data_IF_533823605039
#
_entry.id   IF_533823605039
#
_cell.length_a   1.000
_cell.length_b   1.000
_cell.length_c   1.000
_cell.angle_alpha   90.00
_cell.angle_beta   90.00
_cell.angle_gamma   90.00
#
_symmetry.space_group_name_H-M   'P 1'
#
loop_
_entity.id
_entity.type
_entity.pdbx_description
1 polymer ?
#
# COMPACT_ATOMS: atom_id res chain seq x y z
N UNK A 1 22.84 4.32 -4.60
CA UNK A 1 21.15 3.96 -5.11
C UNK A 1 21.22 3.13 -6.03
N UNK A 2 21.44 1.78 -5.83
CA UNK A 2 21.32 0.72 -6.57
C UNK A 2 20.64 -0.63 -5.96
N UNK A 3 20.02 -1.95 -6.16
CA UNK A 3 19.24 -3.01 -5.83
C UNK A 3 18.01 -2.15 -5.11
N UNK A 4 17.10 -2.41 -5.75
CA UNK A 4 15.91 -2.83 -5.46
C UNK A 4 14.86 -3.05 -7.07
N UNK A 5 15.40 -2.83 -8.16
CA UNK A 5 14.96 -2.87 -9.70
C UNK A 5 15.66 -4.60 -10.11
N UNK A 6 14.44 -5.39 -10.19
CA UNK A 6 14.71 -6.61 -11.05
C UNK A 6 14.96 -5.89 -12.53
N UNK A 7 16.21 -6.78 -13.05
CA UNK A 7 16.97 -6.63 -14.52
C UNK A 7 16.32 -7.04 -15.38
N UNK A 8 15.72 -6.10 -16.27
CA UNK A 8 14.57 -6.35 -17.66
C UNK A 8 15.52 -7.46 -18.89
N UNK A 9 15.00 -8.68 -19.48
CA UNK A 9 15.33 -9.27 -20.43
C UNK A 9 14.56 -8.34 -21.29
N UNK A 10 15.34 -8.59 -22.77
CA UNK A 10 15.69 -7.30 -23.95
C UNK A 10 14.33 -8.18 -25.01
N UNK A 11 14.07 -7.12 -25.84
CA UNK A 11 13.50 -7.30 -27.24
C UNK A 11 13.68 -6.08 -28.15
N UNK A 12 13.35 -5.81 -29.30
CA UNK A 12 13.46 -5.06 -30.06
C UNK A 12 12.45 -3.92 -30.15
N UNK A 13 12.23 -2.29 -29.92
CA UNK A 13 11.31 -1.73 -30.16
C UNK A 13 11.02 -1.01 -29.26
N UNK A 14 11.58 0.35 -29.23
CA UNK A 14 11.65 0.87 -27.11
C UNK A 14 11.75 -0.33 -26.00
N UNK A 15 12.95 -0.14 -25.08
CA UNK A 15 13.31 -1.02 -24.07
C UNK A 15 11.72 -0.02 -23.53
N UNK A 16 10.78 -1.08 -22.56
CA UNK A 16 10.16 -0.76 -21.82
C UNK A 16 10.93 -0.65 -20.30
N UNK A 17 12.08 -0.05 -20.03
CA UNK A 17 11.60 0.26 -18.59
C UNK A 17 10.90 0.41 -17.64
N UNK A 18 11.11 -0.14 -16.31
CA UNK A 18 9.76 0.06 -15.57
C UNK A 18 9.62 1.37 -15.10
N UNK A 19 8.48 1.86 -15.57
CA UNK A 19 7.52 3.03 -14.95
C UNK A 19 7.09 3.35 -13.19
N UNK A 20 8.19 3.50 -12.26
CA UNK A 20 7.41 3.86 -10.89
C UNK A 20 6.86 5.06 -11.09
N UNK A 21 5.07 4.59 -10.97
CA UNK A 21 4.20 5.85 -10.07
C UNK A 21 4.68 5.80 -8.84
N UNK A 22 5.00 6.69 -8.21
CA UNK A 22 5.00 7.56 -6.65
C UNK A 22 3.57 8.15 -6.46
N UNK A 23 2.54 7.58 -5.19
CA UNK A 23 1.72 7.77 -4.36
C UNK A 23 1.98 8.58 -3.22
N UNK A 24 2.48 10.06 -3.30
CA UNK A 24 1.93 10.68 -1.98
C UNK A 24 2.04 11.88 -2.20
N UNK A 25 1.73 12.84 -1.06
CA UNK A 25 2.61 13.95 -1.00
C UNK A 25 1.68 15.13 -1.26
N UNK A 26 1.66 16.48 -0.49
CA UNK A 26 0.95 17.81 -1.16
C UNK A 26 1.98 18.15 -2.29
N UNK A 27 1.24 18.88 -3.63
CA UNK A 27 1.57 19.12 -4.79
C UNK A 27 2.19 19.79 -4.36
N UNK A 28 3.50 19.57 -6.02
CA UNK A 28 4.77 19.90 -6.03
C UNK A 28 5.65 20.20 -4.62
N UNK A 29 5.72 18.90 -3.80
CA UNK A 29 6.55 18.63 -2.59
C UNK A 29 6.08 17.06 -2.48
N UNK A 30 7.32 16.46 -2.71
CA UNK A 30 7.48 15.21 -2.14
C UNK A 30 7.75 15.18 -0.16
N UNK A 31 7.10 15.50 0.35
CA UNK A 31 6.93 15.30 1.83
C UNK A 31 5.48 14.49 2.30
N UNK A 32 5.82 12.95 3.01
CA UNK A 32 5.45 12.36 3.59
C UNK A 32 4.84 13.49 4.76
N UNK A 33 3.04 13.65 4.36
CA UNK A 33 2.33 14.49 5.85
C UNK A 33 1.54 13.67 6.59
N UNK A 34 1.80 12.56 6.79
CA UNK A 34 0.88 11.64 7.97
C UNK A 34 -0.53 11.40 7.87
N UNK A 35 -1.24 12.13 6.41
CA UNK A 35 -2.27 11.76 6.45
C UNK A 35 -2.67 10.58 6.31
N UNK A 36 -4.06 10.38 7.12
CA UNK A 36 -4.70 8.73 7.23
C UNK A 36 -5.38 8.82 5.88
N UNK A 37 -5.56 7.14 5.57
CA UNK A 37 -6.01 6.68 4.20
C UNK A 37 -7.15 7.58 4.20
N UNK A 38 -8.33 8.36 4.02
CA UNK A 38 -9.19 9.00 4.05
C UNK A 38 -9.58 10.33 3.92
N UNK A 39 -8.33 10.84 3.80
CA UNK A 39 -7.92 12.71 4.13
C UNK A 39 -6.66 12.92 3.09
N UNK A 40 -7.27 12.85 2.09
CA UNK A 40 -5.81 13.05 0.71
C UNK A 40 -5.94 14.45 -0.42
N UNK A 41 -5.68 14.98 -0.15
CA UNK A 41 -4.83 16.17 -1.39
C UNK A 41 -3.36 16.09 -1.48
N UNK A 42 -3.53 14.72 -2.46
CA UNK A 42 -1.88 13.53 -3.10
C UNK A 42 -1.41 14.45 -4.46
N UNK A 43 -0.44 13.89 -4.59
CA UNK A 43 0.74 13.73 -5.52
C UNK A 43 0.79 12.22 -6.26
N UNK A 44 0.23 11.77 -7.53
CA UNK A 44 0.85 10.70 -7.96
C UNK A 44 2.09 11.38 -8.91
N UNK A 45 3.38 11.08 -8.82
CA UNK A 45 4.12 10.90 -9.64
C UNK A 45 5.16 9.89 -10.56
N UNK A 46 4.93 10.05 -12.19
CA UNK A 46 5.18 9.20 -12.92
C UNK A 46 6.72 9.65 -13.59
N UNK A 47 7.51 8.30 -13.04
CA UNK A 47 9.07 8.63 -13.34
C UNK A 47 9.01 7.25 -14.32
N UNK A 48 9.71 7.32 -15.75
CA UNK A 48 9.99 6.87 -16.62
C UNK A 48 11.40 6.83 -17.53
N UNK A 49 11.63 6.20 -18.14
CA UNK A 49 13.32 6.14 -19.13
C UNK A 49 12.79 6.40 -20.32
N UNK A 50 12.81 6.91 -21.46
CA UNK A 50 12.46 6.62 -22.84
C UNK A 50 13.56 5.72 -23.67
N UNK A 51 13.09 5.93 -25.07
CA UNK A 51 13.48 4.63 -26.14
C UNK A 51 15.47 5.26 -26.41
N UNK A 52 15.76 6.86 -25.64
CA UNK A 52 17.31 6.69 -25.85
C UNK A 52 17.65 7.11 -24.73
N UNK A 53 17.26 5.99 -23.39
CA UNK A 53 17.97 6.10 -21.81
C UNK A 53 17.37 7.84 -21.44
N UNK A 54 16.96 8.77 -21.96
CA UNK A 54 16.50 9.94 -21.13
C UNK A 54 15.16 9.15 -19.41
N UNK A 55 16.08 9.75 -18.60
CA UNK A 55 15.27 9.74 -17.36
C UNK A 55 13.88 11.32 -17.43
N UNK A 56 12.90 10.36 -16.93
CA UNK A 56 11.70 11.40 -16.89
C UNK A 56 10.78 11.51 -15.69
N UNK A 57 10.42 12.65 -15.26
CA UNK A 57 9.05 12.81 -14.02
C UNK A 57 8.71 13.30 -14.26
N UNK A 58 7.14 13.25 -13.93
CA UNK A 58 6.51 14.23 -14.12
C UNK A 58 5.10 13.96 -13.01
N UNK A 59 4.48 14.96 -12.39
CA UNK A 59 3.96 15.14 -10.92
C UNK A 59 2.31 15.43 -11.63
N UNK A 60 1.76 14.73 -11.28
CA UNK A 60 -0.21 14.84 -11.21
C UNK A 60 -0.64 15.01 -10.12
N UNK A 61 -1.55 16.24 -9.56
CA UNK A 61 -2.59 16.40 -8.53
C UNK A 61 -3.72 15.20 -8.84
N UNK A 62 -3.54 14.66 -7.20
CA UNK A 62 -4.68 13.90 -6.94
C UNK A 62 -4.94 13.88 -5.90
N UNK A 63 -6.21 13.42 -5.69
CA UNK A 63 -7.37 13.05 -4.25
C UNK A 63 -7.79 11.45 -4.37
N UNK A 64 -7.85 11.00 -3.19
CA UNK A 64 -8.35 9.81 -3.15
C UNK A 64 -9.70 10.03 -3.07
N UNK A 65 -10.52 8.99 -3.55
CA UNK A 65 -12.32 9.16 -3.03
C UNK A 65 -12.44 8.70 -2.19
N UNK A 66 -13.64 9.53 -1.34
CA UNK A 66 -13.82 8.90 0.38
C UNK A 66 -15.23 8.25 -0.12
N UNK A 67 -15.64 7.48 -1.13
CA UNK A 67 -16.47 6.50 -0.90
C UNK A 67 -17.04 5.59 -0.07
N UNK A 68 -18.27 5.82 -0.14
CA UNK A 68 -18.75 5.17 0.97
C UNK A 68 -18.37 5.20 2.39
N UNK A 69 -18.54 5.92 3.53
CA UNK A 69 -17.92 5.64 5.02
C UNK A 69 -18.09 4.34 5.89
N UNK A 70 -18.51 3.29 5.09
CA UNK A 70 -18.42 1.85 6.11
C UNK A 70 -16.96 1.79 5.90
N UNK A 71 -16.26 1.23 6.73
CA UNK A 71 -14.68 0.53 6.88
C UNK A 71 -14.46 -0.69 6.01
N UNK A 72 -15.58 -0.88 4.98
CA UNK A 72 -15.91 -2.23 4.27
C UNK A 72 -14.59 -2.17 3.53
N UNK A 73 -13.96 -3.58 3.70
CA UNK A 73 -13.03 -4.10 3.06
C UNK A 73 -12.26 -4.16 1.76
N UNK A 74 -12.48 -3.25 0.64
CA UNK A 74 -13.61 -3.79 -0.14
C UNK A 74 -12.62 -3.25 -1.86
N UNK A 75 -12.00 -1.77 -1.17
CA UNK A 75 -11.61 -1.31 -2.48
C UNK A 75 -10.90 -0.06 -2.19
N UNK A 76 -10.23 0.17 -0.99
CA UNK A 76 -9.31 0.84 -0.71
C UNK A 76 -7.49 0.61 -0.86
N UNK A 77 -6.95 1.21 -1.61
CA UNK A 77 -5.15 0.57 -1.50
C UNK A 77 -4.53 0.80 -0.03
N UNK A 78 -4.36 -0.57 0.17
CA UNK A 78 -3.71 -1.06 1.34
C UNK A 78 -2.59 0.37 1.40
N UNK A 79 -2.35 0.62 2.34
CA UNK A 79 -1.00 1.34 2.77
C UNK A 79 -0.25 1.01 2.50
N UNK A 80 1.26 1.11 1.95
CA UNK A 80 2.58 0.59 2.41
C UNK A 80 2.90 -0.55 1.43
N UNK A 81 2.27 -1.00 0.06
CA UNK A 81 2.13 -2.01 -0.66
C UNK A 81 3.25 -1.56 -1.58
N UNK A 82 3.94 -2.83 -2.78
CA UNK A 82 4.43 -2.43 -3.67
C UNK A 82 3.74 -3.43 -4.87
N UNK A 83 2.56 -2.48 -5.91
CA UNK A 83 1.63 -2.77 -6.58
C UNK A 83 2.45 -3.17 -7.93
N UNK A 84 2.17 -4.26 -8.36
CA UNK A 84 2.94 -4.53 -10.16
C UNK A 84 1.91 -4.15 -10.79
N UNK A 85 1.71 -3.57 -11.82
CA UNK A 85 0.97 -3.28 -13.19
C UNK A 85 1.58 -3.62 -14.24
N UNK A 86 0.23 -4.24 -14.75
CA UNK A 86 0.52 -4.42 -16.25
C UNK A 86 -0.75 -3.45 -16.96
N UNK A 87 -0.19 -3.15 -18.41
CA UNK A 87 -1.43 -2.62 -18.67
C UNK A 87 -2.48 -3.30 -18.86
N UNK A 88 -3.81 -3.14 -18.28
CA UNK A 88 -5.18 -3.13 -18.24
C UNK A 88 -6.38 -2.78 -19.86
N UNK A 89 -6.58 -3.23 -19.87
CA UNK A 89 -7.79 -3.19 -21.14
C UNK A 89 -8.99 -2.76 -20.21
N UNK A 90 -9.40 -1.09 -20.39
CA UNK A 90 -11.09 -0.70 -20.23
C UNK A 90 -11.09 -0.75 -21.77
N UNK A 91 -12.85 -0.99 -22.21
CA UNK A 91 -12.22 -1.23 -23.59
C UNK A 91 -12.46 0.44 -24.24
N UNK A 92 -12.39 1.69 -24.01
CA UNK A 92 -12.33 2.38 -24.34
C UNK A 92 -11.22 3.65 -24.13
N UNK A 93 -10.58 2.71 -22.48
CA UNK A 93 -9.71 4.00 -22.49
C UNK A 93 -8.31 2.56 -22.10
N UNK A 94 -6.82 2.89 -21.74
CA UNK A 94 -6.14 2.03 -20.57
C UNK A 94 -6.22 1.99 -19.46
N UNK A 95 -6.26 1.01 -18.79
CA UNK A 95 -5.91 1.37 -17.22
C UNK A 95 -5.05 0.62 -16.62
N UNK A 96 -4.79 0.17 -15.67
CA UNK A 96 -3.77 -0.35 -15.04
C UNK A 96 -4.07 -1.79 -14.31
N UNK A 97 -3.53 -2.90 -14.70
CA UNK A 97 -4.17 -3.96 -14.06
C UNK A 97 -2.83 -5.06 -13.90
N UNK A 98 -3.12 -5.40 -12.79
CA UNK A 98 -2.51 -6.09 -11.58
C UNK A 98 -2.67 -7.80 -12.05
N UNK A 99 -1.56 -8.44 -12.58
CA UNK A 99 -1.74 -9.29 -12.66
C UNK A 99 -0.79 -10.59 -11.54
N UNK A 100 -0.28 -9.49 -10.40
CA UNK A 100 0.03 -9.93 -9.32
C UNK A 100 -1.69 -11.29 -8.81
N UNK A 101 -2.23 -12.01 -8.76
CA UNK A 101 -2.71 -12.45 -7.71
C UNK A 101 -4.48 -12.62 -8.31
N UNK A 102 -4.72 -13.97 -8.46
CA UNK A 102 -5.89 -14.53 -9.21
C UNK A 102 -6.92 -15.40 -7.82
N UNK A 103 -6.29 -15.12 -6.22
CA UNK A 103 -6.85 -15.96 -5.32
C UNK A 103 -7.08 -15.54 -3.86
N UNK A 104 -7.07 -14.12 -3.74
CA UNK A 104 -6.87 -13.44 -2.38
C UNK A 104 -7.78 -12.25 -2.57
N UNK A 105 -8.91 -11.90 -1.66
CA UNK A 105 -9.53 -10.55 -1.10
C UNK A 105 -8.74 -9.85 -1.17
N UNK A 106 -7.79 -9.77 -0.33
CA UNK A 106 -6.78 -8.61 0.23
C UNK A 106 -6.66 -7.45 -0.92
N UNK A 107 -6.83 -7.67 -2.10
CA UNK A 107 -5.65 -7.59 -3.25
C UNK A 107 -7.34 -6.86 -4.05
N UNK A 108 -8.57 -7.42 -4.18
CA UNK A 108 -9.72 -7.19 -5.56
C UNK A 108 -10.12 -6.02 -4.74
N UNK A 109 -9.91 -4.97 -6.11
CA UNK A 109 -10.93 -3.92 -5.71
C UNK A 109 -12.48 -3.87 -6.44
N UNK A 110 -12.96 -3.45 -5.84
CA UNK A 110 -14.58 -3.39 -6.13
C UNK A 110 -14.89 -2.69 -7.22
N UNK A 111 -15.72 -3.00 -8.30
CA UNK A 111 -15.90 -2.02 -9.41
C UNK A 111 -16.86 -1.49 -9.05
N UNK A 112 -17.12 -0.18 -9.87
CA UNK A 112 -18.09 0.87 -9.31
C UNK A 112 -19.45 0.72 -9.93
N UNK A 113 -20.82 0.30 -8.77
CA UNK A 113 -21.79 0.50 -9.64
C UNK A 113 -22.27 2.13 -9.63
N UNK A 114 -21.83 3.14 -10.70
CA UNK A 114 -22.13 4.45 -10.93
C UNK A 114 -23.53 4.65 -11.53
N UNK A 115 -24.23 5.95 -11.22
CA UNK A 115 -25.63 5.86 -11.88
C UNK A 115 -25.94 7.60 -12.09
N UNK A 116 -24.36 8.28 -12.73
CA UNK A 116 -24.64 9.24 -13.04
C UNK A 116 -24.71 10.03 -14.55
N UNK A 117 -25.01 9.02 -15.52
CA UNK A 117 -25.65 9.35 -16.62
C UNK A 117 -24.22 9.63 -17.68
N UNK A 118 -23.09 9.43 -17.37
CA UNK A 118 -22.13 9.45 -18.21
C UNK A 118 -21.64 8.23 -19.07
N UNK A 119 -22.30 7.53 -19.66
CA UNK A 119 -22.03 6.22 -20.29
C UNK A 119 -20.84 6.31 -21.56
N UNK A 120 -20.29 5.05 -21.54
CA UNK A 120 -19.74 3.96 -22.18
C UNK A 120 -20.38 2.85 -22.13
N UNK A 121 -20.81 1.97 -22.84
CA UNK A 121 -21.74 0.77 -23.13
C UNK A 121 -21.54 -0.57 -22.81
N UNK A 122 -20.17 -0.53 -21.86
CA UNK A 122 -19.78 -2.21 -20.89
C UNK A 122 -19.96 -1.86 -19.55
N UNK A 123 -19.76 -0.50 -19.55
CA UNK A 123 -20.00 -0.06 -17.85
C UNK A 123 -18.28 -0.01 -17.46
N UNK A 124 -17.79 -0.76 -17.84
CA UNK A 124 -16.20 -0.17 -17.72
C UNK A 124 -15.90 0.72 -19.18
N UNK A 125 -16.39 0.94 -20.15
CA UNK A 125 -16.99 1.60 -22.00
C UNK A 125 -16.03 0.47 -23.02
N UNK A 126 -16.80 -0.15 -24.12
CA UNK A 126 -17.87 0.12 -24.51
C UNK A 126 -18.59 -0.98 -25.75
N UNK A 127 -19.35 -1.83 -24.89
CA UNK A 127 -20.45 -2.81 -25.46
C UNK A 127 -21.51 -3.50 -24.90
N UNK A 128 -22.82 -3.46 -25.67
CA UNK A 128 -24.17 -3.99 -25.16
C UNK A 128 -23.74 -5.44 -25.52
N UNK A 129 -23.96 -6.44 -24.09
CA UNK A 129 -24.10 -8.02 -24.58
C UNK A 129 -24.96 -8.38 -23.62
N UNK A 130 -25.77 -7.85 -23.15
CA UNK A 130 -27.43 -8.29 -22.25
C UNK A 130 -26.80 -9.78 -21.04
N UNK A 131 -26.01 -9.03 -20.42
CA UNK A 131 -25.58 -9.64 -19.37
C UNK A 131 -25.75 -8.94 -17.75
N UNK A 132 -25.83 -9.89 -17.09
CA UNK A 132 -26.65 -8.99 -15.68
C UNK A 132 -26.00 -9.35 -14.62
N UNK A 133 -25.36 -8.23 -14.04
CA UNK A 133 -24.61 -8.84 -12.37
C UNK A 133 -22.96 -9.35 -12.79
N UNK A 134 -22.00 -8.76 -13.09
CA UNK A 134 -20.62 -8.68 -12.91
C UNK A 134 -19.86 -7.44 -12.57
N UNK A 135 -20.10 -7.91 -10.47
CA UNK A 135 -19.60 -7.07 -9.11
C UNK A 135 -17.92 -6.91 -8.88
N UNK A 136 -17.88 -8.41 -9.12
CA UNK A 136 -16.11 -8.58 -8.82
C UNK A 136 -15.50 -9.73 -10.32
N UNK A 137 -14.43 -8.48 -10.78
CA UNK A 137 -13.21 -9.02 -12.04
C UNK A 137 -12.08 -9.08 -11.11
N UNK A 138 -11.91 -10.33 -10.86
CA UNK A 138 -10.58 -10.45 -10.54
C UNK A 138 -9.65 -10.17 -11.73
N UNK A 139 -8.84 -8.88 -11.50
CA UNK A 139 -7.98 -8.34 -12.81
C UNK A 139 -7.83 -6.90 -12.55
N UNK A 140 -9.07 -6.18 -12.02
CA UNK A 140 -8.78 -4.71 -11.98
C UNK A 140 -8.42 -5.01 -10.97
N UNK A 141 -7.45 -3.48 -10.99
CA UNK A 141 -6.65 -3.22 -9.62
C UNK A 141 -6.94 -1.49 -9.56
N UNK A 142 -6.02 -1.22 -8.63
CA UNK A 142 -5.72 0.50 -8.40
C UNK A 142 -6.34 1.17 -9.48
N UNK A 143 -7.73 1.52 -9.09
CA UNK A 143 -8.36 2.27 -9.79
C UNK A 143 -7.92 3.90 -10.24
N UNK A 144 -7.25 4.06 -10.97
CA UNK A 144 -7.11 6.24 -11.11
C UNK A 144 -8.22 6.62 -12.47
N UNK A 145 -8.82 7.18 -11.76
CA UNK A 145 -9.78 7.85 -12.44
C UNK A 145 -9.43 9.27 -12.72
N UNK A 146 -10.47 9.44 -14.28
CA UNK A 146 -10.46 10.90 -14.07
C UNK A 146 -11.80 11.28 -13.14
N UNK A 147 -11.41 12.54 -12.26
CA UNK A 147 -12.54 13.17 -11.34
C UNK A 147 -13.53 14.08 -11.85
N UNK A 148 -14.48 14.92 -11.13
CA UNK A 148 -15.50 15.36 -12.78
C UNK A 148 -14.84 16.72 -13.13
N UNK A 149 -15.26 17.17 -14.38
CA UNK A 149 -14.47 17.40 -15.53
C UNK A 149 -14.63 18.95 -15.30
N UNK A 150 -13.20 19.62 -15.33
CA UNK A 150 -12.86 20.72 -14.67
C UNK A 150 -12.73 20.98 -12.96
N UNK A 151 -13.28 20.09 -12.71
CA UNK A 151 -13.40 20.44 -11.05
C UNK A 151 -11.66 20.55 -10.35
N UNK A 152 -11.45 21.76 -9.25
CA UNK A 152 -10.20 22.04 -9.07
C UNK A 152 -9.84 21.11 -7.87
N UNK A 153 -8.95 21.01 -7.58
CA UNK A 153 -7.95 19.98 -6.56
C UNK A 153 -9.28 19.37 -5.34
N UNK A 154 -9.49 18.41 -4.50
CA UNK A 154 -10.17 18.67 -3.44
C UNK A 154 -11.34 18.82 -3.74
N UNK A 155 -11.53 19.17 -5.07
CA UNK A 155 -13.35 18.99 -4.95
C UNK A 155 -13.85 18.25 -5.94
N UNK A 156 -12.74 17.99 -7.02
CA UNK A 156 -12.87 16.44 -8.07
C UNK A 156 -13.77 15.33 -7.25
N UNK A 157 -14.77 15.24 -7.81
CA UNK A 157 -15.44 13.50 -7.34
C UNK A 157 -15.28 12.56 -8.87
N UNK A 158 -15.45 11.40 -8.27
CA UNK A 158 -15.77 10.08 -8.62
C UNK A 158 -17.52 10.41 -8.68
N UNK A 159 -18.47 9.55 -9.65
CA UNK A 159 -19.59 9.35 -9.24
C UNK A 159 -19.23 7.87 -8.10
N UNK A 160 -20.75 8.01 -7.31
CA UNK A 160 -20.68 6.90 -6.00
C UNK A 160 -20.15 5.44 -6.31
N UNK A 161 -19.81 5.33 -5.32
CA UNK A 161 -18.89 3.69 -5.37
C UNK A 161 -17.52 3.41 -5.65
N UNK A 162 -16.94 4.38 -5.83
CA UNK A 162 -15.38 4.20 -5.61
C UNK A 162 -14.39 4.67 -4.66
N UNK A 163 -14.66 3.87 -3.20
CA UNK A 163 -14.23 4.25 -2.32
C UNK A 163 -12.66 3.84 -2.28
N UNK A 164 -11.92 5.05 -2.13
CA UNK A 164 -10.75 4.85 -2.07
C UNK A 164 -9.90 4.51 -3.28
N UNK A 165 -10.43 4.67 -4.59
CA UNK A 165 -9.45 4.90 -6.20
C UNK A 165 -9.00 6.15 -5.51
N UNK A 166 -7.71 6.35 -6.54
CA UNK A 166 -7.26 7.95 -7.06
C UNK A 166 -7.99 8.46 -7.79
N UNK A 167 -7.64 10.07 -7.36
CA UNK A 167 -9.07 10.87 -8.97
C UNK A 167 -7.79 11.84 -9.37
N UNK A 168 -7.55 11.81 -10.21
CA UNK A 168 -7.38 13.20 -10.85
C UNK A 168 -8.22 13.92 -11.57
N UNK A 169 -7.91 15.60 -10.97
CA UNK A 169 -8.83 16.61 -11.15
C UNK A 169 -8.56 17.04 -12.47
N UNK A 170 -9.83 16.56 -13.49
CA UNK A 170 -9.67 18.03 -14.94
C UNK A 170 -9.35 16.98 -15.90
N UNK A 171 -9.85 17.28 -16.96
CA UNK A 171 -9.94 16.79 -18.06
C UNK A 171 -8.60 16.78 -18.56
N UNK A 172 -7.96 18.24 -18.66
CA UNK A 172 -6.31 18.68 -18.92
C UNK A 172 -5.62 17.82 -18.45
N UNK A 173 -5.34 17.64 -16.91
CA UNK A 173 -4.85 17.06 -15.94
C UNK A 173 -4.59 15.49 -16.25
N UNK A 174 -6.08 14.58 -16.62
CA UNK A 174 -6.51 13.25 -17.03
C UNK A 174 -5.48 12.45 -18.06
N UNK A 175 -5.93 13.41 -19.55
CA UNK A 175 -5.65 13.18 -20.87
C UNK A 175 -4.10 13.52 -20.36
N UNK A 176 -3.34 14.48 -19.76
CA UNK A 176 -1.45 14.44 -19.75
C UNK A 176 -1.50 13.82 -18.94
N UNK A 177 -1.93 13.16 -18.31
CA UNK A 177 -1.77 11.50 -17.24
C UNK A 177 -1.33 10.41 -17.93
N UNK A 178 -2.16 10.57 -18.70
CA UNK A 178 -3.05 9.41 -19.85
C UNK A 178 -1.84 9.49 -20.92
N UNK A 179 -1.63 10.49 -21.53
CA UNK A 179 -0.24 10.51 -22.72
C UNK A 179 1.05 10.20 -22.15
N UNK A 180 1.20 10.36 -20.58
CA UNK A 180 2.30 9.84 -20.27
C UNK A 180 2.79 8.36 -19.11
N UNK A 181 1.80 8.20 -19.34
CA UNK A 181 1.78 7.05 -18.42
C UNK A 181 1.31 5.64 -19.83
N UNK A 182 0.66 5.78 -20.46
CA UNK A 182 0.46 4.77 -21.69
C UNK A 182 1.34 5.29 -22.82
N UNK A 183 1.52 4.21 -23.39
CA UNK A 183 2.40 3.81 -25.01
C UNK A 183 1.28 3.79 -25.91
N UNK A 184 0.61 2.66 -25.54
CA UNK A 184 0.11 1.97 -26.55
C UNK A 184 -0.70 0.95 -26.12
N UNK A 185 -2.22 0.35 -26.46
CA UNK A 185 -2.89 -0.47 -26.23
C UNK A 185 -2.12 -1.77 -26.47
N UNK A 186 -1.64 -2.97 -25.33
CA UNK A 186 -1.56 -4.10 -25.73
C UNK A 186 0.24 -3.81 -25.32
N UNK A 187 0.30 -3.11 -25.07
CA UNK A 187 2.17 -2.44 -24.89
C UNK A 187 2.37 -3.30 -23.54
N UNK A 188 3.71 -4.70 -23.30
CA UNK A 188 4.17 -4.82 -22.01
C UNK A 188 4.52 -3.57 -21.64
N UNK A 189 4.40 -3.02 -20.52
CA UNK A 189 5.13 -2.06 -19.02
C UNK A 189 4.65 -2.43 -18.22
N UNK A 190 5.79 -2.30 -17.13
CA UNK A 190 5.59 -2.89 -15.79
C UNK A 190 5.62 -1.56 -15.08
N UNK A 191 4.58 -1.05 -14.16
CA UNK A 191 4.33 -0.30 -13.82
C UNK A 191 4.74 -0.68 -11.99
N UNK A 192 4.96 0.71 -10.91
CA UNK A 192 5.20 0.00 -9.71
C UNK A 192 4.34 1.42 -8.83
N UNK A 193 3.19 1.45 -8.61
CA UNK A 193 2.42 1.76 -7.56
C UNK A 193 3.33 1.96 -6.03
N UNK A 194 4.35 2.96 -5.84
CA UNK A 194 5.21 3.27 -4.61
C UNK A 194 4.40 4.30 -3.71
N UNK A 195 4.07 4.04 -2.77
CA UNK A 195 3.45 4.39 -1.49
C UNK A 195 4.96 5.85 -1.38
N UNK A 196 4.75 6.75 -0.99
CA UNK A 196 6.09 7.44 -0.25
C UNK A 196 6.74 7.13 0.90
N UNK A 197 5.72 6.59 1.44
CA UNK A 197 6.24 5.68 2.95
C UNK A 197 7.25 4.70 2.41
N UNK A 198 7.08 3.70 1.30
CA UNK A 198 7.77 2.65 0.91
C UNK A 198 9.11 3.11 0.56
N UNK A 199 9.37 4.48 0.29
CA UNK A 199 10.67 5.41 0.12
C UNK A 199 11.34 5.37 1.59
N UNK A 200 12.83 4.92 1.58
CA UNK A 200 13.41 5.12 2.80
C UNK A 200 13.51 6.57 3.57
N UNK A 201 13.18 6.87 4.84
CA UNK A 201 13.37 7.97 5.35
C UNK A 201 14.61 8.74 5.40
N UNK A 202 15.64 7.93 5.05
CA UNK A 202 16.72 8.78 4.86
C UNK A 202 16.78 9.25 3.53
N UNK A 203 16.36 9.07 2.66
CA UNK A 203 15.94 9.75 1.14
C UNK A 203 15.28 10.96 1.73
N UNK A 204 14.33 11.28 2.04
CA UNK A 204 13.53 12.06 2.81
C UNK A 204 14.74 13.18 3.80
N UNK A 205 15.69 12.87 4.01
CA UNK A 205 16.12 13.71 5.05
C UNK A 205 15.99 13.17 6.25
N UNK A 206 15.13 12.63 6.56
CA UNK A 206 14.86 11.94 7.95
C UNK A 206 15.66 10.59 8.42
N UNK A 207 16.69 11.10 8.66
CA UNK A 207 17.51 9.83 9.33
C UNK A 207 17.27 9.63 11.09
N UNK A 208 16.85 8.89 11.59
CA UNK A 208 17.05 8.30 12.90
C UNK A 208 17.71 7.43 13.26
N UNK A 209 18.46 7.30 14.26
CA UNK A 209 19.07 5.64 15.02
C UNK A 209 17.85 4.88 15.78
N UNK A 210 17.65 3.44 14.86
CA UNK A 210 16.28 2.69 15.02
C UNK A 210 17.00 2.54 16.67
N UNK A 211 15.60 2.67 17.47
CA UNK A 211 15.37 2.40 19.06
C UNK A 211 14.21 1.73 19.44
N UNK A 212 13.22 1.08 18.19
CA UNK A 212 12.73 0.48 18.28
C UNK A 212 11.23 1.61 18.89
N UNK A 213 11.02 2.74 18.64
CA UNK A 213 9.88 3.36 18.82
C UNK A 213 9.20 3.47 17.39
N UNK A 214 7.79 3.99 17.25
CA UNK A 214 7.02 3.52 16.20
C UNK A 214 7.75 5.23 15.12
N UNK A 215 8.73 6.02 15.41
CA UNK A 215 9.08 7.01 15.26
C UNK A 215 10.47 6.55 14.64
N UNK A 216 11.29 5.63 15.08
CA UNK A 216 12.34 4.79 14.94
C UNK A 216 12.68 3.22 14.92
N UNK A 217 11.56 3.12 14.11
CA UNK A 217 11.82 1.20 14.54
C UNK A 217 12.94 0.67 13.39
N UNK A 218 13.25 -0.61 14.48
CA UNK A 218 13.89 -1.52 14.08
C UNK A 218 13.44 -2.05 13.05
N UNK A 219 14.67 -2.18 12.14
CA UNK A 219 14.55 -2.46 10.93
C UNK A 219 15.01 -4.07 9.96
N UNK A 220 14.45 -4.35 10.03
CA UNK A 220 14.95 -6.09 9.71
C UNK A 220 14.94 -5.93 8.27
N UNK A 221 16.58 -5.99 7.98
CA UNK A 221 16.84 -6.30 6.49
C UNK A 221 17.48 -7.33 5.66
N UNK A 222 16.70 -8.41 6.27
CA UNK A 222 17.31 -9.92 6.13
C UNK A 222 16.72 -11.02 6.48
N UNK A 223 16.52 -12.15 6.13
CA UNK A 223 15.63 -12.96 6.47
C UNK A 223 17.02 -14.13 6.25
N UNK A 224 17.36 -15.22 7.67
CA UNK A 224 16.35 -15.26 8.43
C UNK A 224 16.94 -14.45 9.92
N UNK A 225 15.95 -13.66 10.51
CA UNK A 225 16.30 -12.22 11.39
C UNK A 225 16.11 -12.73 12.83
N UNK A 226 16.77 -12.05 13.80
CA UNK A 226 17.04 -12.61 14.94
C UNK A 226 17.28 -11.87 15.88
N UNK A 227 16.76 -11.20 17.10
CA UNK A 227 17.08 -9.82 17.93
C UNK A 227 16.23 -9.97 19.50
N UNK A 228 17.27 -10.09 20.28
CA UNK A 228 16.95 -9.55 21.71
C UNK A 228 17.08 -8.37 22.35
N UNK A 229 15.79 -8.44 22.95
CA UNK A 229 15.61 -6.60 23.40
C UNK A 229 14.87 -6.99 24.68
N UNK A 230 14.03 -5.86 25.54
CA UNK A 230 13.15 -5.62 26.30
C UNK A 230 12.28 -4.79 26.08
N UNK A 231 10.71 -4.72 26.26
CA UNK A 231 9.64 -3.78 26.40
C UNK A 231 9.71 -2.70 27.29
N UNK A 232 10.92 -3.22 28.63
CA UNK A 232 10.85 -2.28 29.86
C UNK A 232 11.39 -0.80 29.48
N UNK A 233 11.03 0.06 29.77
CA UNK A 233 11.31 1.26 29.26
C UNK A 233 11.01 2.00 28.15
N UNK A 234 10.19 1.35 27.50
CA UNK A 234 9.66 1.61 25.84
C UNK A 234 8.05 2.48 26.21
N UNK A 235 7.91 2.71 24.57
CA UNK A 235 6.73 3.72 25.28
C UNK A 235 5.16 2.82 24.71
N UNK A 236 4.27 3.48 25.42
CA UNK A 236 2.68 2.64 25.59
C UNK A 236 2.03 3.63 24.81
N UNK A 237 1.66 3.18 23.27
CA UNK A 237 1.03 4.29 22.55
C UNK A 237 -0.49 3.66 22.18
N UNK A 238 -0.28 1.96 21.86
CA UNK A 238 -1.94 1.37 21.50
C UNK A 238 -2.22 0.80 22.95
N UNK A 239 -3.07 0.18 22.48
CA UNK A 239 -4.07 -0.69 23.86
C UNK A 239 -4.72 -1.92 23.61
N UNK A 240 -5.34 -1.47 22.46
CA UNK A 240 -5.79 -2.70 21.51
C UNK A 240 -5.91 -2.84 20.14
N UNK A 241 -5.60 -3.88 19.75
CA UNK A 241 -5.66 -4.09 18.21
C UNK A 241 -7.21 -4.40 17.59
N UNK A 242 -7.26 -3.94 16.48
CA UNK A 242 -8.52 -4.73 15.87
C UNK A 242 -8.44 -6.13 15.93
N UNK A 243 -7.57 -6.52 15.50
CA UNK A 243 -7.53 -8.16 15.41
C UNK A 243 -7.25 -9.07 16.69
N UNK A 244 -7.66 -8.60 17.64
CA UNK A 244 -7.69 -9.32 19.25
C UNK A 244 -8.39 -8.44 20.30
N UNK A 245 -9.13 -8.51 21.54
CA UNK A 245 -9.94 -8.30 22.39
C UNK A 245 -9.31 -8.42 23.69
N UNK A 246 -7.33 -8.74 23.56
CA UNK A 246 -6.60 -8.42 24.43
C UNK A 246 -6.32 -6.76 24.93
N UNK A 247 -5.96 -6.80 26.10
CA UNK A 247 -5.14 -5.16 26.75
C UNK A 247 -3.94 -5.20 26.44
N UNK A 248 -3.62 -5.12 25.27
CA UNK A 248 -2.22 -4.66 24.80
C UNK A 248 -1.37 -3.38 25.30
N UNK A 249 -1.83 -2.64 26.29
CA UNK A 249 -2.08 -1.63 26.72
C UNK A 249 -0.49 -1.13 27.58
N UNK A 250 0.50 -2.03 26.89
CA UNK A 250 1.87 -2.02 27.27
C UNK A 250 3.42 -1.70 26.96
N UNK A 251 4.16 -1.55 27.30
CA UNK A 251 4.96 -1.08 26.59
C UNK A 251 5.62 -1.86 25.24
N UNK A 252 5.67 -1.22 24.05
CA UNK A 252 5.85 -2.12 23.02
C UNK A 252 6.96 -1.35 21.88
N UNK A 253 7.88 -2.43 21.50
CA UNK A 253 8.85 -2.00 20.21
C UNK A 253 8.27 -2.84 18.83
N UNK A 254 8.33 -1.46 18.17
CA UNK A 254 8.46 -1.48 16.83
C UNK A 254 9.59 -2.03 15.61
N UNK A 255 9.23 -2.95 14.88
CA UNK A 255 10.06 -3.36 14.22
C UNK A 255 9.43 -2.85 12.71
N UNK A 256 9.99 -2.13 11.31
CA UNK A 256 10.00 -2.66 10.37
C UNK A 256 10.31 -3.65 9.26
N UNK A 257 9.66 -4.01 8.84
CA UNK A 257 10.04 -5.37 7.97
C UNK A 257 9.53 -5.12 6.14
N UNK A 258 10.27 -5.56 5.46
CA UNK A 258 9.87 -4.85 3.69
C UNK A 258 10.10 -6.80 3.22
N UNK A 259 8.71 -6.79 2.35
CA UNK A 259 8.45 -8.24 1.82
C UNK A 259 8.69 -7.66 0.19
N UNK A 260 10.07 -8.62 -0.08
CA UNK A 260 10.40 -7.96 -1.39
C UNK A 260 9.58 -8.87 -2.39
N UNK A 261 8.65 -9.53 -2.21
CA UNK A 261 7.87 -10.87 -3.30
C UNK A 261 6.90 -11.72 -2.01
N UNK A 262 5.48 -11.66 -3.05
CA UNK A 262 4.79 -12.30 -2.15
C UNK A 262 5.03 -14.11 -1.53
N UNK A 263 5.31 -14.46 0.12
CA UNK A 263 5.54 -15.50 0.44
C UNK A 263 4.87 -15.99 2.15
N UNK A 264 6.31 -16.81 2.78
CA UNK A 264 5.15 -16.66 4.17
C UNK A 264 5.75 -15.72 4.91
N UNK A 265 5.40 -14.99 5.86
CA UNK A 265 6.56 -14.72 6.76
C UNK A 265 5.74 -15.23 8.25
N UNK A 266 6.89 -15.92 8.69
CA UNK A 266 6.48 -16.09 10.24
C UNK A 266 7.35 -15.58 10.99
N UNK A 267 7.07 -15.23 12.29
CA UNK A 267 7.21 -14.63 13.10
C UNK A 267 7.35 -14.64 14.74
N UNK A 268 8.21 -15.48 15.41
CA UNK A 268 8.20 -16.61 16.76
C UNK A 268 9.11 -15.23 17.65
N UNK A 269 8.30 -15.06 18.97
CA UNK A 269 9.05 -14.17 20.12
C UNK A 269 9.03 -15.57 21.31
N UNK A 270 10.02 -15.36 21.77
CA UNK A 270 10.41 -15.95 23.28
C UNK A 270 11.12 -15.27 24.48
N UNK A 271 9.93 -15.47 25.58
CA UNK A 271 10.32 -14.90 26.91
C UNK A 271 9.94 -15.78 27.92
N UNK A 272 10.49 -15.11 29.02
CA UNK A 272 10.52 -16.46 29.99
C UNK A 272 9.85 -15.69 31.10
N UNK A 273 8.62 -16.12 31.92
CA UNK A 273 7.88 -15.99 32.45
C UNK A 273 8.41 -14.90 33.56
N UNK A 274 8.14 -14.39 34.38
CA UNK A 274 6.52 -13.96 34.10
C UNK A 274 5.98 -13.14 32.76
N UNK A 275 7.19 -12.80 32.13
CA UNK A 275 7.40 -12.01 31.05
C UNK A 275 5.87 -12.37 29.94
N UNK A 276 5.05 -11.45 28.96
CA UNK A 276 4.02 -12.25 28.32
C UNK A 276 4.46 -11.25 27.22
N UNK A 277 4.80 -11.65 25.49
CA UNK A 277 5.21 -10.25 25.21
C UNK A 277 4.37 -11.10 24.01
N UNK A 278 3.09 -9.96 23.61
CA UNK A 278 1.97 -10.48 22.38
C UNK A 278 3.10 -9.38 20.90
N UNK A 279 3.09 -10.54 20.19
CA UNK A 279 3.25 -9.77 18.58
C UNK A 279 2.36 -9.58 17.62
N UNK A 280 2.56 -8.74 16.97
CA UNK A 280 1.25 -8.46 16.14
C UNK A 280 1.84 -7.73 14.82
N UNK A 281 1.41 -8.15 13.45
CA UNK A 281 1.39 -7.62 12.21
C UNK A 281 0.13 -6.95 11.67
N UNK A 282 1.11 -5.72 11.46
CA UNK A 282 0.44 -4.39 11.00
C UNK A 282 0.75 -4.02 9.30
N UNK A 283 -0.54 -3.61 8.55
CA UNK A 283 -0.05 -2.78 7.34
C UNK A 283 -0.01 -1.27 7.42
N UNK A 284 -0.08 -0.60 9.20
CA UNK A 284 0.31 0.89 8.97
C UNK A 284 0.47 1.12 10.44
N UNK A 285 1.14 2.00 10.92
CA UNK A 285 1.58 2.23 12.42
C UNK A 285 0.02 2.85 12.79
N UNK A 286 -0.97 2.19 12.81
CA UNK A 286 -2.26 2.63 13.49
C UNK A 286 -2.91 1.13 14.17
N UNK A 287 -3.24 1.14 15.18
CA UNK A 287 -4.28 -0.04 15.45
C UNK A 287 -5.38 -1.07 15.15
N UNK A 288 -5.58 -0.03 14.41
CA UNK A 288 -6.74 -0.36 13.68
C UNK A 288 -6.44 -1.49 12.19
N UNK A 289 -4.74 -1.30 11.69
CA UNK A 289 -4.67 -1.76 10.62
C UNK A 289 -3.67 -3.50 10.86
N UNK A 290 -4.57 -3.62 12.19
CA UNK A 290 -3.30 -5.36 12.59
C UNK A 290 -4.08 -6.30 11.65
N UNK A 291 -3.36 -7.22 11.14
CA UNK A 291 -4.25 -8.53 10.41
C UNK A 291 -3.42 -9.57 10.96
N UNK A 292 -2.96 -9.77 12.01
CA UNK A 292 -3.38 -11.01 13.06
C UNK A 292 -2.02 -10.81 14.18
N UNK A 293 -2.11 -11.50 15.26
CA UNK A 293 -1.29 -11.69 16.54
C UNK A 293 -1.75 -12.81 17.58
N UNK A 294 -0.39 -13.04 17.91
CA UNK A 294 -0.09 -14.41 18.97
C UNK A 294 0.92 -13.62 19.97
N UNK A 295 0.90 -14.60 20.91
CA UNK A 295 2.07 -14.55 22.38
C UNK A 295 2.73 -15.70 22.34
N UNK A 296 3.36 -16.55 20.86
CA UNK A 296 4.36 -16.93 20.90
C UNK A 296 4.67 -17.12 19.57
N UNK A 297 3.75 -17.59 18.17
CA UNK A 297 4.45 -18.08 16.63
C UNK A 297 3.17 -17.46 16.03
N UNK A 298 3.22 -17.01 14.96
CA UNK A 298 2.30 -17.04 14.09
C UNK A 298 2.87 -17.14 12.71
N UNK A 299 2.32 -17.48 11.66
CA UNK A 299 2.51 -17.21 9.99
C UNK A 299 1.32 -16.68 9.36
N UNK A 300 1.81 -16.07 8.20
CA UNK A 300 0.75 -15.79 7.08
C UNK A 300 1.39 -14.96 5.77
N UNK A 301 0.10 -15.74 4.98
CA UNK A 301 0.62 -15.27 3.56
C UNK A 301 1.19 -13.80 3.51
N UNK A 302 2.01 -13.23 3.04
CA UNK A 302 2.19 -11.97 2.74
C UNK A 302 2.60 -11.51 1.44
N UNK A 303 2.33 -10.45 0.96
CA UNK A 303 2.11 -9.91 -0.28
C UNK A 303 3.19 -8.44 -0.38
N UNK A 304 3.84 -8.10 -1.29
CA UNK A 304 5.11 -7.30 -1.42
C UNK A 304 4.53 -5.70 -0.73
N UNK A 305 5.57 -5.39 -0.07
CA UNK A 305 5.28 -3.91 0.97
C UNK A 305 5.76 -3.79 1.65
N UNK A 306 5.86 -2.87 2.51
CA UNK A 306 6.33 -2.68 4.13
C UNK A 306 4.83 -3.23 5.39
N UNK A 307 5.43 -4.10 6.00
CA UNK A 307 4.41 -3.99 7.35
C UNK A 307 5.13 -3.29 8.95
N UNK A 308 4.76 -3.46 10.14
CA UNK A 308 5.32 -3.27 11.02
C UNK A 308 5.34 -4.93 11.63
N UNK A 309 6.26 -5.29 12.66
CA UNK A 309 5.31 -6.15 13.79
C UNK A 309 5.84 -5.05 14.78
N UNK A 310 5.41 -5.57 15.65
CA UNK A 310 4.72 -4.46 16.95
C UNK A 310 4.88 -6.16 17.95
N UNK A 311 6.24 -6.03 19.20
CA UNK A 311 6.35 -6.79 20.08
C UNK A 311 6.28 -6.32 21.52
N UNK A 312 4.15 -6.17 22.43
CA UNK A 312 3.69 -5.23 22.50
C UNK A 312 3.56 -6.12 24.35
N UNK A 313 3.64 -5.77 25.06
CA UNK A 313 3.90 -6.39 26.86
C UNK A 313 1.84 -6.70 26.88
N UNK A 314 1.71 -8.14 27.47
CA UNK A 314 0.38 -7.97 27.91
C UNK A 314 0.09 -7.27 28.96
N UNK A 315 -1.04 -7.02 29.65
CA UNK A 315 -1.78 -6.26 30.82
C UNK A 315 -2.98 -6.72 31.55
N UNK A 316 -2.78 -7.55 32.52
CA UNK A 316 -3.93 -8.12 33.04
C UNK A 316 -3.56 -8.09 34.65
N UNK A 317 -4.57 -7.60 35.12
CA UNK A 317 -4.85 -7.92 36.75
C UNK A 317 -4.22 -6.42 37.28
N UNK A 318 -4.19 -5.11 36.49
CA UNK A 318 -3.38 -4.40 36.81
C UNK A 318 -1.68 -4.56 36.64
N UNK A 319 -1.30 -5.82 36.90
CA UNK A 319 -0.01 -5.84 36.54
C UNK A 319 0.52 -5.80 34.67
N UNK A 320 1.19 -5.29 34.82
CA UNK A 320 1.80 -5.03 33.07
C UNK A 320 3.06 -6.01 32.93
N UNK A 321 3.17 -7.38 32.32
CA UNK A 321 4.07 -8.27 31.52
C UNK A 321 5.46 -7.86 31.11
N UNK A 322 5.71 -6.55 30.54
CA UNK A 322 7.05 -6.14 30.23
C UNK A 322 8.02 -6.85 30.69
N UNK A 323 9.35 -7.51 30.12
CA UNK A 323 10.32 -8.04 30.12
C UNK A 323 11.13 -7.91 28.59
N UNK A 324 12.62 -9.26 28.69
CA UNK A 324 13.05 -9.70 28.30
C UNK A 324 12.65 -10.42 27.27
N UNK A 325 12.85 -10.14 25.81
CA UNK A 325 12.62 -10.97 24.96
C UNK A 325 13.64 -11.51 23.77
N UNK A 326 13.11 -12.17 22.53
CA UNK A 326 13.61 -12.62 21.41
C UNK A 326 12.88 -13.03 20.18
N UNK A 327 12.72 -12.12 19.46
CA UNK A 327 12.32 -12.04 18.16
C UNK A 327 12.69 -12.95 17.15
N UNK A 328 12.22 -13.49 16.42
CA UNK A 328 12.95 -14.75 15.32
C UNK A 328 11.89 -13.89 14.27
N UNK A 329 12.21 -13.93 12.92
CA UNK A 329 11.30 -13.67 11.93
C UNK A 329 12.06 -14.10 10.54
N UNK A 330 11.55 -14.80 9.88
CA UNK A 330 11.49 -15.71 8.96
C UNK A 330 10.64 -15.36 7.64
N UNK A 331 11.51 -15.51 6.67
CA UNK A 331 10.34 -15.06 5.44
C UNK A 331 10.68 -15.64 4.06
N UNK A 332 9.67 -16.91 2.95
CA UNK A 332 10.02 -18.03 2.34
C UNK A 332 9.39 -17.52 1.18
#
# INVERSE_FOLDING_TARGET
MEEFIPQPQTHPGKTPGPQPGFRGAYPGRFVWNRNSPDYFNDTLALLWIDSAGVKHVREFPVNTDTGDNSYDTTSSLLPNRLYRYTNGWHRDYNALSMNEYAYNWEYNTADDANANEHWDCDRNGWLNTGSTLDYIRVGSAHNIHMGSVDAPLGRARVAGWSAGCQVIPGMANWTAFINSAWTGSGDRVDYWLIDARDIDRSLWGQTCTPDGSHDCPFRITSFPYVHSHTTVGAASRFSQYNCSTANEGGPEVVYEVKIPRHGSLTVTVECASPVDIDIHLLVMDDQRACLTRHNTTFTRAVAPGRYLIVADSYVSGGSTYSGAYTLHVNFN
#
